data_IF_241453663342
#
_entry.id   IF_241453663342
#
_cell.length_a   1.000
_cell.length_b   1.000
_cell.length_c   1.000
_cell.angle_alpha   90.00
_cell.angle_beta   90.00
_cell.angle_gamma   90.00
#
_symmetry.space_group_name_H-M   'P 1'
#
loop_
_entity.id
_entity.type
_entity.pdbx_description
1 polymer ?
#
# COMPACT_ATOMS: atom_id res chain seq x y z
N UNK A 1 8.51 -19.98 -2.01
CA UNK A 1 9.27 -18.74 -1.18
C UNK A 1 8.78 -17.88 -2.07
N UNK A 2 8.84 -18.18 -3.54
CA UNK A 2 8.12 -16.90 -4.79
C UNK A 2 6.66 -17.06 -4.73
N UNK A 3 6.03 -18.45 -4.29
CA UNK A 3 4.07 -17.78 -4.05
C UNK A 3 4.15 -17.42 -2.36
N UNK A 4 5.24 -17.48 -1.59
CA UNK A 4 4.91 -16.21 -0.51
C UNK A 4 4.89 -15.01 -0.57
N UNK A 5 5.85 -14.44 -1.48
CA UNK A 5 6.01 -13.21 -1.78
C UNK A 5 5.10 -12.47 -2.60
N UNK A 6 4.50 -13.18 -3.64
CA UNK A 6 3.82 -13.14 -4.04
C UNK A 6 2.55 -12.44 -3.51
N UNK A 7 2.09 -13.93 -2.67
CA UNK A 7 0.84 -13.43 -2.10
C UNK A 7 0.81 -11.95 -1.10
N UNK A 8 2.57 -11.90 -0.40
CA UNK A 8 2.61 -10.86 0.64
C UNK A 8 2.42 -9.52 -0.61
N UNK A 9 2.85 -9.40 -1.73
CA UNK A 9 2.44 -8.44 -2.92
C UNK A 9 1.52 -8.22 -3.18
N UNK A 10 0.57 -9.25 -3.54
CA UNK A 10 -1.24 -9.00 -3.51
C UNK A 10 -1.78 -8.82 -2.58
N UNK A 11 -1.46 -8.53 -1.45
CA UNK A 11 -1.83 -8.24 -0.15
C UNK A 11 -1.74 -6.91 -0.09
N UNK A 12 -0.22 -6.55 -0.26
CA UNK A 12 0.36 -5.35 -0.08
C UNK A 12 -0.70 -4.23 -0.74
N UNK A 13 -0.63 -4.65 -2.11
CA UNK A 13 -1.38 -4.19 -3.07
C UNK A 13 -3.02 -3.93 -2.99
N UNK A 14 -3.36 -4.64 -2.56
CA UNK A 14 -4.79 -4.69 -2.09
C UNK A 14 -5.02 -3.25 -1.03
N UNK A 15 -3.49 -3.31 0.08
CA UNK A 15 -3.74 -2.06 1.09
C UNK A 15 -4.09 -1.05 0.56
N UNK A 16 -2.84 -0.98 -0.37
CA UNK A 16 -2.43 0.50 -1.13
C UNK A 16 -3.65 0.81 -1.66
N UNK A 17 -3.93 0.29 -2.60
CA UNK A 17 -5.50 0.13 -3.48
C UNK A 17 -6.73 0.82 -2.46
N UNK A 18 -6.78 0.22 -1.28
CA UNK A 18 -7.83 0.46 -0.47
C UNK A 18 -7.33 1.52 0.35
N UNK A 19 -6.21 2.34 0.68
CA UNK A 19 -5.85 3.60 0.78
C UNK A 19 -6.10 4.66 0.20
N UNK A 20 -5.81 4.79 -1.04
CA UNK A 20 -5.66 5.24 -2.30
C UNK A 20 -6.89 5.78 -2.65
N UNK A 21 -8.34 5.03 -2.66
CA UNK A 21 -9.73 4.70 -2.80
C UNK A 21 -10.16 5.97 -1.78
N UNK A 22 -9.81 5.77 -0.40
CA UNK A 22 -9.99 5.98 0.77
C UNK A 22 -9.69 7.47 0.91
N UNK A 23 -8.62 7.98 0.17
CA UNK A 23 -8.07 9.21 -0.19
C UNK A 23 -8.35 10.07 -1.01
N UNK A 24 -8.80 9.10 -2.08
CA UNK A 24 -9.31 9.74 -3.38
C UNK A 24 -11.15 10.29 -3.23
N UNK A 25 -11.68 9.53 -2.34
CA UNK A 25 -13.08 9.90 -1.95
C UNK A 25 -13.46 10.99 -1.28
N UNK A 26 -14.18 11.81 -2.43
CA UNK A 26 -14.10 13.77 -1.47
C UNK A 26 -14.99 13.45 -0.28
N UNK A 27 -15.66 12.36 -0.16
CA UNK A 27 -16.98 12.31 1.06
C UNK A 27 -16.03 12.28 2.30
N UNK A 28 -15.33 11.42 2.23
CA UNK A 28 -14.13 10.71 3.36
C UNK A 28 -12.88 11.50 3.83
N UNK A 29 -12.48 12.66 2.70
CA UNK A 29 -11.61 13.67 3.07
C UNK A 29 -12.29 14.47 3.54
N UNK A 30 -13.54 15.20 3.22
CA UNK A 30 -14.39 15.96 3.98
C UNK A 30 -14.86 15.87 5.03
N UNK A 31 -15.50 14.83 5.40
CA UNK A 31 -16.11 14.24 6.36
C UNK A 31 -15.17 13.78 7.82
N UNK A 32 -14.03 13.37 7.67
CA UNK A 32 -13.43 13.11 8.42
C UNK A 32 -12.11 13.95 8.52
N UNK A 33 -11.71 14.13 10.34
CA UNK A 33 -10.94 15.28 10.88
C UNK A 33 -9.74 15.17 10.32
N UNK A 34 -9.08 16.07 9.61
CA UNK A 34 -7.75 16.11 9.32
C UNK A 34 -6.64 15.22 10.03
N UNK A 35 -6.63 15.01 11.26
CA UNK A 35 -5.56 14.04 11.86
C UNK A 35 -6.15 12.49 11.45
N UNK A 36 -7.37 12.37 11.03
CA UNK A 36 -7.03 10.78 10.15
C UNK A 36 -6.64 10.45 8.91
N UNK A 37 -6.89 11.83 7.85
CA UNK A 37 -6.95 11.59 6.67
C UNK A 37 -5.33 11.95 6.75
N UNK A 38 -4.43 12.64 7.68
CA UNK A 38 -2.85 12.44 7.43
C UNK A 38 -2.20 11.21 8.14
N UNK A 39 -3.36 10.82 9.26
CA UNK A 39 -2.86 9.34 9.25
C UNK A 39 -3.06 8.02 8.20
N UNK A 40 -4.09 7.92 7.61
CA UNK A 40 -4.08 7.41 6.55
C UNK A 40 -3.24 7.94 5.23
N UNK A 41 -2.82 9.19 4.92
CA UNK A 41 -1.84 9.41 4.17
C UNK A 41 -0.45 8.69 4.57
N UNK A 42 0.16 8.86 5.88
CA UNK A 42 0.82 7.71 6.42
C UNK A 42 1.30 6.40 6.08
N UNK A 43 -0.41 6.21 6.30
CA UNK A 43 -0.60 4.58 5.99
C UNK A 43 0.19 3.99 4.73
N UNK A 44 -0.94 5.12 4.25
CA UNK A 44 -0.62 4.43 2.51
C UNK A 44 0.72 4.50 2.03
N UNK A 45 1.90 5.81 2.31
CA UNK A 45 2.82 5.78 1.93
C UNK A 45 3.86 4.68 2.13
N UNK A 46 3.41 4.30 3.97
CA UNK A 46 4.19 3.06 4.37
C UNK A 46 3.61 1.76 3.73
N UNK A 47 2.60 1.20 2.98
CA UNK A 47 2.52 0.80 2.73
C UNK A 47 2.41 0.24 0.96
N UNK A 48 3.01 2.11 0.19
CA UNK A 48 3.65 1.89 -1.23
C UNK A 48 5.39 1.48 -1.14
N UNK A 49 6.10 2.20 0.39
CA UNK A 49 7.12 1.77 0.89
C UNK A 49 7.18 -0.20 0.68
N UNK A 50 6.35 -0.28 1.66
CA UNK A 50 6.72 -1.73 2.11
C UNK A 50 6.32 -2.79 0.41
N UNK A 51 5.33 -1.99 -0.49
CA UNK A 51 4.75 -2.72 -1.81
C UNK A 51 6.39 -2.79 -2.77
N UNK A 52 7.14 -1.49 -2.86
CA UNK A 52 8.40 -1.64 -3.29
C UNK A 52 9.18 -2.24 -3.12
N UNK A 53 9.25 -2.64 -1.67
CA UNK A 53 10.60 -3.25 -1.04
C UNK A 53 10.33 -4.42 -1.12
N UNK A 54 9.19 -5.45 -1.33
CA UNK A 54 8.61 -6.52 -1.69
C UNK A 54 9.03 -6.85 -3.38
N UNK A 55 8.40 -5.79 -4.15
CA UNK A 55 8.78 -6.18 -5.44
C UNK A 55 10.09 -6.17 -6.03
N UNK A 56 11.01 -5.00 -5.07
CA UNK A 56 12.34 -5.08 -5.72
C UNK A 56 13.11 -6.83 -5.17
N UNK A 57 12.55 -7.32 -3.83
CA UNK A 57 13.18 -8.62 -3.75
C UNK A 57 12.73 -9.47 -4.50
N UNK A 58 11.70 -9.34 -5.13
CA UNK A 58 11.06 -10.37 -6.14
C UNK A 58 11.98 -10.51 -7.04
N UNK A 59 12.04 -9.20 -7.75
CA UNK A 59 13.06 -9.30 -9.12
C UNK A 59 14.44 -9.49 -8.77
N UNK A 60 14.98 -9.64 -7.76
CA UNK A 60 15.83 -10.21 -7.49
C UNK A 60 15.88 -11.44 -7.31
N UNK A 61 15.26 -12.01 -6.96
CA UNK A 61 15.13 -13.84 -6.68
C UNK A 61 15.08 -14.06 -8.18
N UNK A 62 14.17 -13.43 -8.92
CA UNK A 62 13.64 -13.68 -10.76
C UNK A 62 15.16 -13.51 -11.83
N UNK A 63 15.60 -12.99 -11.15
CA UNK A 63 17.01 -12.60 -11.49
C UNK A 63 18.18 -13.54 -11.45
N UNK A 64 18.31 -13.87 -10.09
CA UNK A 64 19.39 -14.53 -9.63
C UNK A 64 18.96 -15.99 -10.66
#
# INVERSE_FOLDING_TARGET
ERDRMEKEIAKLEKEVERSQKKLGNEKFVNNAPEKVVEAERQKATEWQQKLAAAKERLQSLQQA
#
